data_IF_685862968309
#
_entry.id   IF_685862968309
#
_cell.length_a   1.000
_cell.length_b   1.000
_cell.length_c   1.000
_cell.angle_alpha   90.00
_cell.angle_beta   90.00
_cell.angle_gamma   90.00
#
_symmetry.space_group_name_H-M   'P 1'
#
loop_
_entity.id
_entity.type
_entity.pdbx_description
1 polymer ?
#
# COMPACT_ATOMS: atom_id res chain seq x y z
N UNK A 1 -19.71 10.17 31.70
CA UNK A 1 -19.27 9.15 32.94
C UNK A 1 -18.55 7.93 32.59
N UNK A 2 -17.26 7.93 31.90
CA UNK A 2 -16.63 6.37 31.50
C UNK A 2 -15.50 6.49 32.56
N UNK A 3 -15.33 5.31 33.20
CA UNK A 3 -14.44 5.04 33.65
C UNK A 3 -12.76 4.92 33.30
N UNK A 4 -11.69 5.68 33.82
CA UNK A 4 -10.06 5.35 33.49
C UNK A 4 -10.09 3.98 34.04
N UNK A 5 -9.27 3.14 33.46
CA UNK A 5 -8.24 1.92 33.85
C UNK A 5 -6.98 2.67 34.60
N UNK A 6 -6.35 2.28 35.50
CA UNK A 6 -5.53 2.14 36.27
C UNK A 6 -4.31 1.67 35.43
N UNK A 7 -3.06 3.25 35.38
CA UNK A 7 -1.75 2.37 34.93
C UNK A 7 -0.82 2.25 35.88
N UNK A 8 -1.15 0.41 35.95
CA UNK A 8 -0.01 -0.30 36.67
C UNK A 8 1.20 -0.81 35.96
N UNK A 9 2.36 0.03 36.36
CA UNK A 9 3.32 -0.10 35.60
C UNK A 9 3.64 -1.44 34.76
N UNK A 10 4.44 -1.65 33.52
CA UNK A 10 4.72 -2.41 33.12
C UNK A 10 5.62 -3.67 33.93
N UNK A 11 5.43 -4.29 33.63
CA UNK A 11 6.52 -5.86 34.36
C UNK A 11 7.30 -6.10 33.31
N UNK A 12 8.73 -5.17 32.95
CA UNK A 12 9.97 -5.71 32.26
C UNK A 12 10.02 -6.80 32.38
N UNK A 13 9.77 -7.50 31.23
CA UNK A 13 10.45 -9.24 31.39
C UNK A 13 12.10 -9.36 31.85
N UNK A 14 12.28 -10.18 32.96
CA UNK A 14 13.50 -10.48 33.34
C UNK A 14 14.93 -10.62 32.54
N UNK A 15 14.49 -11.02 30.78
CA UNK A 15 15.09 -11.30 30.13
C UNK A 15 15.66 -9.73 29.50
N UNK A 16 15.27 -8.75 29.32
CA UNK A 16 15.25 -7.85 28.68
C UNK A 16 15.75 -7.01 29.83
N UNK A 17 15.81 -7.27 30.96
CA UNK A 17 16.35 -6.32 32.21
C UNK A 17 18.31 -6.80 31.85
N UNK A 18 18.36 -8.67 31.66
CA UNK A 18 19.67 -9.04 31.67
C UNK A 18 20.22 -8.92 30.51
N UNK A 19 19.49 -8.23 29.00
CA UNK A 19 20.12 -7.85 28.37
C UNK A 19 20.85 -6.37 27.93
N UNK A 20 20.04 -5.93 29.12
CA UNK A 20 20.58 -4.58 29.23
C UNK A 20 21.97 -4.25 29.91
N UNK A 21 21.59 -4.71 31.01
CA UNK A 21 23.25 -4.97 31.90
C UNK A 21 24.35 -5.70 31.33
N UNK A 22 23.63 -6.69 30.43
CA UNK A 22 25.39 -7.22 29.63
C UNK A 22 25.52 -6.09 28.36
N UNK A 23 25.12 -5.32 27.98
CA UNK A 23 25.40 -4.34 27.29
C UNK A 23 26.40 -3.10 28.30
N UNK A 24 25.79 -2.83 29.53
CA UNK A 24 26.39 -1.59 30.46
C UNK A 24 27.67 -2.68 30.98
N UNK A 25 27.96 -3.48 30.66
CA UNK A 25 29.21 -4.26 31.55
C UNK A 25 30.11 -4.25 30.05
N UNK A 26 29.81 -4.60 28.78
CA UNK A 26 30.82 -4.29 27.67
C UNK A 26 31.58 -2.76 27.14
N UNK A 27 29.96 -1.62 27.91
CA UNK A 27 30.53 -0.52 27.29
C UNK A 27 31.54 0.09 28.21
N UNK A 28 31.68 -0.57 29.92
CA UNK A 28 32.93 -0.16 31.05
C UNK A 28 33.78 -0.91 30.79
N UNK A 29 34.08 -1.77 29.58
CA UNK A 29 35.59 -2.39 29.70
C UNK A 29 36.76 -1.72 29.07
N UNK A 30 37.64 -1.68 29.83
CA UNK A 30 38.90 -0.93 29.23
C UNK A 30 39.56 -1.27 28.05
N UNK A 31 39.34 -0.21 27.28
CA UNK A 31 39.86 -0.17 25.86
C UNK A 31 41.49 -0.23 25.67
N UNK A 32 42.05 -1.48 25.20
CA UNK A 32 43.47 -1.83 25.25
C UNK A 32 44.08 -0.14 24.29
N UNK A 33 45.61 0.15 24.73
CA UNK A 33 45.89 1.40 24.47
C UNK A 33 46.40 1.19 22.88
N UNK A 34 46.27 1.89 22.20
CA UNK A 34 47.41 2.13 20.79
C UNK A 34 48.48 2.59 20.94
N UNK A 35 49.58 1.99 20.14
CA UNK A 35 50.78 2.26 19.68
C UNK A 35 51.54 3.60 19.58
N UNK A 36 52.12 4.27 19.97
CA UNK A 36 52.52 5.72 19.55
C UNK A 36 53.40 5.95 17.87
N UNK A 37 53.39 7.17 17.23
CA UNK A 37 53.58 7.04 15.61
C UNK A 37 55.21 7.29 16.29
N UNK A 38 55.80 6.83 15.55
CA UNK A 38 57.14 7.27 14.34
C UNK A 38 57.52 7.44 13.13
N UNK A 39 58.14 8.37 12.48
CA UNK A 39 58.17 9.13 11.64
C UNK A 39 58.61 8.68 9.80
N UNK A 40 58.09 9.11 8.87
CA UNK A 40 57.97 9.77 7.76
C UNK A 40 58.96 8.38 6.72
N UNK A 41 59.23 9.36 5.35
CA UNK A 41 59.04 8.24 4.24
C UNK A 41 60.13 7.47 3.49
N UNK A 42 59.98 7.13 2.22
CA UNK A 42 59.03 7.29 1.08
C UNK A 42 58.85 6.29 0.02
N UNK A 43 57.78 6.53 -0.65
CA UNK A 43 57.65 6.03 -2.39
C UNK A 43 57.17 4.81 -2.93
N UNK A 44 56.04 4.85 -4.00
CA UNK A 44 56.01 4.22 -4.91
C UNK A 44 54.39 3.48 -4.69
N UNK A 45 53.18 4.06 -5.23
CA UNK A 45 52.32 3.33 -6.20
C UNK A 45 52.65 1.69 -6.64
N UNK A 46 51.55 1.04 -6.29
CA UNK A 46 50.71 0.05 -6.85
C UNK A 46 49.29 -0.12 -6.15
N UNK A 47 48.31 0.27 -7.38
CA UNK A 47 46.92 -0.18 -7.46
C UNK A 47 46.79 -1.54 -7.52
N UNK A 48 46.26 -2.32 -6.43
CA UNK A 48 45.85 -3.32 -6.59
C UNK A 48 44.59 -3.27 -6.54
N UNK A 49 43.77 -4.05 -7.36
CA UNK A 49 42.06 -4.32 -7.62
C UNK A 49 42.18 -5.41 -6.51
N UNK A 50 41.10 -5.05 -5.84
CA UNK A 50 40.44 -6.26 -4.78
C UNK A 50 39.33 -7.13 -5.48
N UNK A 51 39.63 -8.03 -6.26
CA UNK A 51 38.32 -9.19 -6.23
C UNK A 51 37.58 -9.55 -5.79
N UNK A 52 36.18 -8.90 -5.83
CA UNK A 52 35.09 -9.66 -5.71
C UNK A 52 35.05 -10.89 -5.28
N UNK A 53 34.77 -11.96 -4.09
CA UNK A 53 34.77 -13.29 -3.84
C UNK A 53 33.72 -13.50 -3.05
N UNK A 54 32.54 -13.53 -3.14
CA UNK A 54 31.14 -13.85 -3.28
C UNK A 54 29.79 -14.02 -3.86
N UNK A 55 29.76 -14.26 -5.13
CA UNK A 55 28.46 -14.55 -6.17
C UNK A 55 28.64 -16.33 -6.10
N UNK A 56 27.76 -17.09 -5.07
CA UNK A 56 27.36 -18.30 -4.93
C UNK A 56 25.99 -17.95 -5.54
N UNK A 57 25.39 -18.88 -6.72
CA UNK A 57 24.39 -18.79 -7.67
C UNK A 57 23.29 -18.88 -6.96
N UNK A 58 22.55 -18.71 -6.78
CA UNK A 58 21.13 -18.99 -6.41
C UNK A 58 20.52 -19.36 -7.33
N UNK A 59 19.34 -19.90 -7.80
CA UNK A 59 18.94 -19.79 -9.23
C UNK A 59 18.08 -19.04 -9.50
N UNK A 60 17.66 -18.33 -10.60
CA UNK A 60 17.15 -17.45 -11.40
C UNK A 60 15.90 -17.59 -10.82
N UNK A 61 15.00 -17.33 -10.02
CA UNK A 61 13.46 -16.47 -10.54
C UNK A 61 13.62 -15.13 -11.05
N UNK A 62 12.58 -15.31 -12.04
CA UNK A 62 12.61 -13.68 -12.95
C UNK A 62 12.08 -12.74 -11.39
N UNK A 63 13.07 -11.89 -11.49
CA UNK A 63 12.39 -11.28 -10.39
C UNK A 63 11.35 -10.29 -10.83
N UNK A 64 10.57 -10.61 -10.50
CA UNK A 64 9.02 -10.08 -10.58
C UNK A 64 9.19 -8.24 -10.33
N UNK A 65 9.58 -7.03 -11.50
CA UNK A 65 10.03 -5.79 -11.48
C UNK A 65 8.09 -5.39 -10.62
N UNK A 66 8.68 -4.42 -10.17
CA UNK A 66 7.70 -3.70 -9.87
C UNK A 66 6.64 -2.99 -10.26
N UNK A 67 5.44 -3.04 -9.87
CA UNK A 67 4.30 -2.03 -10.55
C UNK A 67 4.70 -1.06 -10.98
N UNK A 68 4.94 0.16 -11.75
CA UNK A 68 5.54 1.26 -12.64
C UNK A 68 3.77 1.65 -13.86
N UNK A 69 3.30 2.97 -13.27
CA UNK A 69 1.74 3.03 -14.39
C UNK A 69 3.03 3.25 -15.88
N UNK A 70 2.45 2.64 -16.34
CA UNK A 70 3.78 2.53 -18.23
C UNK A 70 2.72 3.27 -19.55
N UNK A 71 1.90 4.13 -19.41
CA UNK A 71 1.15 4.23 -20.12
C UNK A 71 0.63 5.83 -20.00
N UNK A 72 0.30 6.72 -20.64
CA UNK A 72 0.54 8.05 -20.62
C UNK A 72 -1.09 8.68 -21.41
N UNK A 73 -1.50 7.55 -22.22
CA UNK A 73 -2.85 7.62 -22.64
C UNK A 73 -3.80 6.54 -21.95
N UNK A 74 -5.21 6.42 -22.23
CA UNK A 74 -6.50 5.75 -21.74
C UNK A 74 -6.28 4.93 -23.06
N UNK A 75 -5.22 3.82 -23.57
CA UNK A 75 -5.64 2.51 -24.50
C UNK A 75 -6.64 1.53 -24.13
N UNK A 76 -7.30 1.47 -25.39
CA UNK A 76 -8.12 0.11 -25.14
C UNK A 76 -7.24 -0.79 -24.49
N UNK A 77 -7.75 -1.81 -24.00
CA UNK A 77 -7.25 -2.68 -22.82
C UNK A 77 -6.70 -3.64 -24.24
N UNK A 78 -5.33 -4.19 -23.72
CA UNK A 78 -4.90 -5.19 -24.95
C UNK A 78 -5.92 -6.69 -25.14
N UNK A 79 -6.00 -7.11 -26.24
CA UNK A 79 -7.35 -8.01 -26.76
C UNK A 79 -6.67 -9.40 -25.57
N UNK A 80 -5.40 -9.67 -24.77
CA UNK A 80 -4.74 -10.51 -23.78
C UNK A 80 -4.93 -9.55 -22.33
N UNK A 81 -5.86 -9.05 -22.31
CA UNK A 81 -5.91 -7.92 -20.86
C UNK A 81 -6.55 -9.08 -19.82
N UNK A 82 -5.55 -9.58 -18.84
CA UNK A 82 -6.37 -10.86 -17.92
C UNK A 82 -6.89 -9.72 -17.21
N UNK A 83 -8.82 -10.35 -16.75
CA UNK A 83 -9.21 -9.86 -15.27
C UNK A 83 -8.56 -10.28 -14.18
N UNK A 84 -8.34 -9.39 -13.30
CA UNK A 84 -7.74 -9.40 -11.56
C UNK A 84 -8.43 -10.48 -11.13
N UNK A 85 -7.84 -11.81 -10.88
CA UNK A 85 -8.09 -12.87 -10.32
C UNK A 85 -9.00 -12.80 -9.00
N UNK A 86 -10.16 -13.22 -8.95
CA UNK A 86 -10.35 -13.40 -7.29
C UNK A 86 -10.01 -14.38 -6.83
N UNK A 87 -9.48 -14.31 -5.58
CA UNK A 87 -9.20 -15.13 -4.40
C UNK A 87 -10.15 -15.62 -3.58
N UNK A 88 -10.18 -16.98 -3.21
CA UNK A 88 -10.97 -17.34 -2.00
C UNK A 88 -10.40 -16.78 -0.97
N UNK A 89 -11.55 -16.16 -0.41
CA UNK A 89 -11.58 -15.32 0.99
C UNK A 89 -10.85 -16.33 2.16
N UNK A 90 -11.49 -17.48 1.99
CA UNK A 90 -11.35 -18.85 2.89
C UNK A 90 -9.81 -18.77 3.01
N UNK A 91 -9.26 -19.08 2.03
CA UNK A 91 -7.78 -19.36 1.42
C UNK A 91 -6.95 -18.10 2.13
N UNK A 92 -7.52 -16.61 1.68
CA UNK A 92 -6.84 -15.51 2.05
C UNK A 92 -7.08 -15.61 3.95
N UNK A 93 -7.73 -16.04 4.61
CA UNK A 93 -8.21 -15.89 5.75
C UNK A 93 -7.18 -16.65 6.40
N UNK A 94 -7.07 -18.33 5.67
CA UNK A 94 -6.16 -19.17 6.45
C UNK A 94 -4.69 -18.91 6.22
N UNK A 95 -4.54 -17.90 5.09
CA UNK A 95 -3.19 -17.41 4.92
C UNK A 95 -2.57 -16.44 5.79
N UNK A 96 -3.68 -15.77 6.35
CA UNK A 96 -3.41 -14.74 7.92
C UNK A 96 -2.94 -15.23 8.68
N UNK A 97 -3.75 -16.25 9.06
CA UNK A 97 -3.80 -17.15 10.32
C UNK A 97 -2.53 -17.72 10.25
N UNK A 98 -1.64 -18.39 9.52
CA UNK A 98 -0.51 -19.10 8.85
C UNK A 98 0.74 -18.19 9.38
N UNK A 99 0.48 -16.68 8.82
CA UNK A 99 1.27 -15.94 9.02
C UNK A 99 1.20 -15.34 10.17
N UNK A 100 0.44 -15.17 10.98
CA UNK A 100 0.07 -14.35 12.29
C UNK A 100 1.08 -15.91 13.47
N UNK A 101 0.72 -17.33 13.36
CA UNK A 101 1.18 -17.96 13.57
C UNK A 101 2.94 -18.23 13.87
N UNK A 102 3.41 -17.38 12.45
CA UNK A 102 4.61 -17.54 11.96
C UNK A 102 5.58 -16.53 12.93
N UNK A 103 4.63 -15.45 13.60
CA UNK A 103 5.51 -14.21 14.10
C UNK A 103 5.04 -14.69 15.57
N UNK A 104 6.38 -14.39 16.21
CA UNK A 104 6.24 -14.46 17.92
C UNK A 104 5.79 -12.86 18.43
N UNK A 105 5.66 -11.85 17.40
CA UNK A 105 5.54 -10.54 18.02
C UNK A 105 4.05 -10.06 17.70
N UNK A 106 3.85 -11.03 16.88
CA UNK A 106 2.13 -10.52 16.21
C UNK A 106 1.43 -10.57 17.70
N UNK A 107 0.65 -9.44 18.33
CA UNK A 107 -0.43 -9.87 19.27
C UNK A 107 -1.44 -11.07 19.23
N UNK A 108 -1.59 -12.00 20.15
CA UNK A 108 -2.45 -12.74 19.91
C UNK A 108 -4.13 -13.13 20.56
N UNK A 109 -4.42 -11.66 19.11
CA UNK A 109 -5.59 -11.43 19.29
C UNK A 109 -5.88 -12.18 17.88
N UNK A 110 -7.28 -13.40 18.40
CA UNK A 110 -7.70 -14.12 17.01
C UNK A 110 -8.37 -13.50 16.00
N UNK A 111 -7.59 -14.01 14.70
CA UNK A 111 -8.02 -13.11 13.55
C UNK A 111 -9.85 -12.74 13.09
N UNK A 112 -10.31 -14.40 14.07
CA UNK A 112 -11.69 -14.00 13.87
C UNK A 112 -12.45 -12.81 14.81
N UNK A 113 -11.48 -12.36 15.48
CA UNK A 113 -12.09 -11.08 16.15
C UNK A 113 -12.20 -9.66 15.67
N UNK A 114 -11.50 -10.06 14.34
CA UNK A 114 -11.35 -8.94 13.50
C UNK A 114 -11.76 -9.25 12.37
N UNK A 115 -12.03 -10.35 11.98
CA UNK A 115 -12.16 -10.18 10.26
C UNK A 115 -13.50 -11.33 10.77
N UNK A 116 -14.72 -10.72 10.81
CA UNK A 116 -16.04 -12.04 10.41
C UNK A 116 -15.62 -12.65 9.40
N UNK A 117 -15.75 -14.40 9.57
CA UNK A 117 -15.84 -14.49 8.08
C UNK A 117 -17.45 -14.38 6.95
N UNK A 118 -18.35 -14.54 8.25
CA UNK A 118 -20.03 -14.42 7.55
C UNK A 118 -19.64 -12.59 7.00
N UNK A 119 -18.78 -11.65 7.07
CA UNK A 119 -18.72 -10.52 6.89
C UNK A 119 -18.30 -10.77 5.26
N UNK A 120 -17.17 -11.50 5.25
CA UNK A 120 -16.37 -11.63 3.67
C UNK A 120 -17.32 -12.69 3.02
N UNK A 121 -17.89 -13.44 3.58
CA UNK A 121 -19.34 -14.58 2.52
C UNK A 121 -19.42 -13.33 1.43
N UNK A 122 -20.55 -12.70 2.46
CA UNK A 122 -21.38 -11.73 1.56
C UNK A 122 -20.81 -11.09 1.14
N UNK A 123 -19.24 -9.84 1.33
CA UNK A 123 -18.90 -9.07 0.16
C UNK A 123 -18.50 -9.65 -0.69
N UNK A 124 -17.96 -10.90 -0.64
CA UNK A 124 -17.36 -11.80 -1.95
C UNK A 124 -18.50 -12.12 -2.78
N UNK A 125 -19.37 -12.49 -2.60
CA UNK A 125 -20.49 -13.06 -3.37
C UNK A 125 -21.51 -11.44 -3.98
N UNK A 126 -21.51 -10.21 -3.22
CA UNK A 126 -21.71 -8.65 -3.91
C UNK A 126 -20.97 -8.50 -5.22
N UNK A 127 -19.36 -8.79 -4.55
CA UNK A 127 -18.30 -8.52 -5.67
C UNK A 127 -18.57 -9.20 -6.52
N UNK A 128 -18.80 -10.92 -6.27
CA UNK A 128 -19.29 -11.63 -7.67
C UNK A 128 -20.69 -11.29 -8.26
N UNK A 129 -21.40 -10.76 -7.74
CA UNK A 129 -22.63 -9.97 -8.39
C UNK A 129 -22.20 -8.70 -9.50
N UNK A 130 -21.69 -7.81 -8.76
CA UNK A 130 -20.73 -6.86 -9.81
C UNK A 130 -20.40 -7.30 -10.38
N UNK A 131 -19.19 -8.01 -10.53
CA UNK A 131 -18.29 -8.23 -11.53
C UNK A 131 -19.39 -9.06 -12.64
N UNK A 132 -20.60 -9.41 -12.45
CA UNK A 132 -20.73 -10.23 -13.50
C UNK A 132 -21.83 -9.41 -13.80
N UNK A 133 -22.84 -8.06 -13.01
CA UNK A 133 -23.13 -7.26 -13.79
C UNK A 133 -22.04 -6.20 -15.02
N UNK A 134 -21.32 -5.84 -14.50
CA UNK A 134 -20.25 -5.09 -14.89
C UNK A 134 -19.94 -5.34 -16.81
N UNK A 135 -19.28 -7.11 -16.55
CA UNK A 135 -19.79 -7.86 -17.88
C UNK A 135 -20.12 -7.25 -18.57
N UNK A 136 -21.57 -7.70 -18.50
CA UNK A 136 -22.74 -7.83 -18.93
C UNK A 136 -22.90 -6.20 -19.63
N UNK A 137 -22.86 -5.41 -18.61
CA UNK A 137 -23.03 -3.87 -19.13
C UNK A 137 -22.05 -3.16 -19.17
N UNK A 138 -20.56 -3.40 -19.44
CA UNK A 138 -19.68 -2.89 -19.69
C UNK A 138 -19.51 -2.20 -21.35
N UNK A 139 -20.14 -3.32 -21.83
CA UNK A 139 -20.46 -2.82 -23.37
C UNK A 139 -21.36 -1.51 -23.34
N UNK A 140 -22.57 -1.84 -22.85
CA UNK A 140 -23.37 -0.90 -23.18
C UNK A 140 -23.28 0.27 -22.50
N UNK A 141 -22.82 0.39 -21.45
CA UNK A 141 -22.01 1.57 -20.69
C UNK A 141 -20.81 2.56 -21.76
N UNK A 142 -20.54 1.53 -22.21
CA UNK A 142 -19.53 2.31 -23.16
C UNK A 142 -20.69 2.77 -24.59
N UNK A 143 -21.28 2.43 -24.90
CA UNK A 143 -22.02 2.61 -25.87
C UNK A 143 -23.17 3.85 -25.35
N UNK A 144 -23.64 3.80 -24.39
CA UNK A 144 -24.80 4.65 -23.75
C UNK A 144 -23.40 5.83 -23.34
N UNK A 145 -22.49 6.38 -22.92
CA UNK A 145 -21.52 7.34 -22.62
C UNK A 145 -21.06 8.07 -24.03
N UNK A 146 -21.36 7.02 -25.03
CA UNK A 146 -21.07 8.12 -26.69
C UNK A 146 -22.81 8.10 -27.15
N UNK A 147 -23.57 8.19 -26.32
CA UNK A 147 -25.20 8.49 -26.39
C UNK A 147 -26.13 7.86 -27.83
N UNK A 148 -25.06 6.21 -27.69
CA UNK A 148 -25.86 5.21 -28.94
C UNK A 148 -26.86 4.23 -28.49
N UNK A 149 -26.77 4.52 -26.86
CA UNK A 149 -27.95 3.28 -26.24
C UNK A 149 -28.19 4.87 -25.01
N UNK A 150 -29.95 4.49 -24.85
CA UNK A 150 -30.79 5.41 -23.84
C UNK A 150 -30.26 4.74 -22.43
N UNK A 151 -30.31 5.75 -21.35
CA UNK A 151 -29.99 5.69 -20.45
C UNK A 151 -30.79 4.60 -19.67
N UNK A 152 -30.27 3.66 -18.59
CA UNK A 152 -31.23 2.44 -18.67
C UNK A 152 -31.38 1.97 -17.17
N UNK A 153 -30.74 3.14 -16.11
CA UNK A 153 -31.56 3.46 -15.12
C UNK A 153 -31.98 4.94 -15.00
N UNK A 154 -32.97 4.42 -14.56
CA UNK A 154 -34.11 5.70 -14.10
C UNK A 154 -33.77 6.99 -13.48
N UNK A 155 -32.66 6.74 -12.57
CA UNK A 155 -32.16 7.38 -11.83
C UNK A 155 -31.15 8.57 -12.05
N UNK A 156 -30.30 7.66 -13.65
CA UNK A 156 -29.80 9.60 -14.50
C UNK A 156 -30.42 10.35 -14.77
N UNK A 157 -31.07 10.44 -14.94
CA UNK A 157 -32.67 11.25 -14.70
C UNK A 157 -32.35 12.56 -13.89
N UNK A 158 -31.94 12.05 -12.90
CA UNK A 158 -32.12 12.58 -11.41
C UNK A 158 -30.94 13.39 -10.81
N UNK A 159 -29.85 13.48 -12.05
CA UNK A 159 -28.58 13.56 -11.14
C UNK A 159 -27.61 13.28 -10.47
N UNK A 160 -27.83 11.90 -10.09
CA UNK A 160 -26.96 11.34 -9.74
C UNK A 160 -25.73 11.00 -10.16
N UNK A 161 -24.77 11.84 -9.42
CA UNK A 161 -23.26 11.81 -9.98
C UNK A 161 -22.09 10.90 -9.93
N UNK A 162 -21.09 11.40 -10.13
CA UNK A 162 -19.61 10.54 -9.53
C UNK A 162 -19.35 10.85 -8.11
N UNK A 163 -19.46 12.32 -7.77
CA UNK A 163 -18.92 12.21 -6.27
C UNK A 163 -19.87 11.87 -5.34
N UNK A 164 -19.28 11.81 -3.98
CA UNK A 164 -20.58 11.20 -2.91
C UNK A 164 -21.39 9.88 -3.10
N UNK A 165 -20.85 9.31 -4.64
CA UNK A 165 -21.94 7.77 -4.60
C UNK A 165 -21.35 6.96 -4.25
N UNK A 166 -21.34 5.61 -3.56
CA UNK A 166 -20.33 4.65 -3.35
C UNK A 166 -19.52 4.35 -4.49
N UNK A 167 -18.37 3.68 -4.49
CA UNK A 167 -17.67 3.34 -5.27
C UNK A 167 -18.20 1.97 -6.00
N UNK A 168 -19.02 1.11 -5.53
CA UNK A 168 -19.28 0.20 -6.33
C UNK A 168 -20.23 0.81 -7.23
N UNK A 169 -21.39 1.35 -7.03
CA UNK A 169 -22.17 2.14 -7.59
C UNK A 169 -21.66 2.88 -8.85
N UNK A 170 -20.82 3.96 -8.97
CA UNK A 170 -20.26 4.96 -9.54
C UNK A 170 -19.15 4.31 -10.37
N UNK A 171 -18.44 2.99 -9.98
CA UNK A 171 -18.14 1.69 -11.11
C UNK A 171 -18.63 1.74 -11.87
N UNK A 172 -19.92 1.20 -12.23
CA UNK A 172 -20.52 0.44 -12.88
C UNK A 172 -20.68 1.70 -14.41
N UNK A 173 -20.27 2.92 -13.90
CA UNK A 173 -20.94 3.67 -15.11
C UNK A 173 -19.78 4.87 -15.66
N UNK A 174 -18.98 5.22 -14.46
CA UNK A 174 -18.06 5.79 -14.68
C UNK A 174 -16.64 5.58 -14.34
N UNK A 175 -16.59 4.31 -14.94
CA UNK A 175 -15.02 3.93 -15.04
C UNK A 175 -14.37 3.72 -16.46
N UNK A 176 -13.22 3.70 -16.03
CA UNK A 176 -12.30 3.06 -17.20
C UNK A 176 -11.14 2.32 -16.99
N UNK A 177 -11.05 1.55 -17.86
CA UNK A 177 -10.26 0.23 -17.71
C UNK A 177 -8.79 0.94 -17.68
N UNK A 178 -7.52 0.34 -17.27
CA UNK A 178 -6.20 1.05 -17.22
C UNK A 178 -5.56 -0.86 -16.98
N UNK A 179 -4.10 -0.44 -17.06
CA UNK A 179 -3.39 -1.47 -17.06
C UNK A 179 -2.47 -1.19 -16.09
N UNK A 180 -3.12 -2.38 -14.83
CA UNK A 180 -1.90 -2.25 -14.01
C UNK A 180 -1.08 -3.93 -13.77
N UNK A 181 0.18 -3.57 -14.20
CA UNK A 181 1.13 -4.69 -14.52
C UNK A 181 0.32 -6.01 -15.86
N UNK A 182 0.30 -7.08 -15.48
CA UNK A 182 -0.67 -7.72 -16.77
C UNK A 182 -1.98 -7.75 -16.58
N UNK A 183 -2.48 -6.89 -15.72
CA UNK A 183 -4.41 -7.25 -15.16
C UNK A 183 -5.09 -5.64 -15.52
N UNK A 184 -5.87 -5.90 -15.90
CA UNK A 184 -6.61 -4.82 -16.14
C UNK A 184 -7.29 -4.53 -14.83
N UNK A 185 -7.49 -3.29 -14.55
CA UNK A 185 -8.21 -2.39 -13.26
C UNK A 185 -9.36 -1.44 -13.91
N UNK A 186 -10.41 -1.41 -13.61
CA UNK A 186 -11.53 0.06 -14.14
C UNK A 186 -11.52 0.51 -12.98
N UNK A 187 -10.87 1.70 -12.80
CA UNK A 187 -10.97 2.80 -12.00
C UNK A 187 -12.04 3.76 -12.52
N UNK A 188 -12.25 5.32 -11.42
CA UNK A 188 -13.18 6.22 -11.51
C UNK A 188 -12.28 6.73 -12.59
N UNK A 189 -13.06 7.29 -13.81
CA UNK A 189 -12.92 8.30 -14.77
C UNK A 189 -11.71 9.79 -14.27
N UNK A 190 -12.58 10.36 -13.85
CA UNK A 190 -11.82 11.51 -12.84
C UNK A 190 -10.35 11.09 -12.05
N UNK A 191 -10.64 9.96 -11.05
CA UNK A 191 -9.31 9.35 -10.64
C UNK A 191 -8.26 9.03 -11.55
N UNK A 192 -8.75 8.38 -13.04
CA UNK A 192 -7.81 8.02 -13.99
C UNK A 192 -7.29 9.49 -14.52
N UNK A 193 -8.08 10.36 -14.77
CA UNK A 193 -7.49 11.76 -15.66
C UNK A 193 -6.63 12.22 -14.75
N UNK A 194 -6.99 12.90 -13.22
CA UNK A 194 -6.10 13.29 -12.75
C UNK A 194 -4.88 12.55 -12.36
N UNK A 195 -4.69 10.93 -12.35
CA UNK A 195 -3.32 10.69 -12.30
C UNK A 195 -2.40 10.61 -13.11
N UNK A 196 -2.95 10.37 -14.76
CA UNK A 196 -2.17 10.42 -15.59
C UNK A 196 -2.14 11.50 -15.76
N UNK A 197 -2.77 12.70 -15.40
CA UNK A 197 -2.47 13.81 -15.68
C UNK A 197 -1.03 14.72 -14.72
N UNK A 198 -1.20 14.24 -13.52
CA UNK A 198 -0.27 14.30 -12.47
C UNK A 198 1.04 13.75 -13.17
N UNK A 199 1.23 12.31 -13.16
CA UNK A 199 2.28 11.89 -13.83
C UNK A 199 2.85 12.54 -15.24
N UNK A 200 1.77 12.72 -15.85
CA UNK A 200 2.55 13.15 -16.91
C UNK A 200 3.35 14.85 -16.82
N UNK A 201 2.83 15.85 -16.28
CA UNK A 201 3.16 17.07 -15.69
C UNK A 201 3.80 17.56 -14.20
N UNK A 202 3.12 16.36 -13.62
CA UNK A 202 3.19 17.23 -12.08
C UNK A 202 4.02 16.61 -11.01
N UNK A 203 4.59 15.08 -11.39
CA UNK A 203 5.86 14.72 -10.53
C UNK A 203 7.06 15.20 -10.16
N UNK A 204 7.28 16.18 -10.52
CA UNK A 204 8.05 16.99 -10.07
C UNK A 204 8.08 18.55 -9.95
N UNK A 205 7.03 18.52 -9.97
CA UNK A 205 6.50 19.92 -9.03
C UNK A 205 6.39 20.20 -7.59
N UNK A 206 7.81 21.11 -7.27
CA UNK A 206 7.31 21.55 -5.68
C UNK A 206 6.06 21.90 -5.43
N UNK A 207 5.70 21.56 -3.95
CA UNK A 207 4.70 21.99 -3.26
C UNK A 207 3.24 21.61 -4.06
N UNK A 208 3.34 19.98 -5.00
CA UNK A 208 2.07 19.33 -5.17
C UNK A 208 1.13 19.25 -3.92
N UNK A 209 -0.27 19.68 -3.68
CA UNK A 209 -1.56 19.34 -3.05
C UNK A 209 -0.95 19.96 -1.97
N UNK A 210 -0.15 21.31 -1.88
CA UNK A 210 -0.47 22.20 -0.71
C UNK A 210 -2.20 23.08 -0.94
N UNK A 211 -2.91 23.01 -0.11
CA UNK A 211 -3.89 23.90 0.06
C UNK A 211 -3.04 25.10 -0.61
N UNK A 212 -3.80 25.82 -2.07
CA UNK A 212 -3.44 26.87 -2.53
C UNK A 212 -5.01 27.86 -1.75
N UNK A 213 -6.10 27.20 -1.78
CA UNK A 213 -7.20 27.89 -1.46
C UNK A 213 -8.08 27.66 -0.17
N UNK A 214 -8.88 28.91 0.26
CA UNK A 214 -9.93 28.53 1.36
C UNK A 214 -10.98 27.73 1.07
N UNK A 215 -11.63 28.62 -0.37
CA UNK A 215 -12.70 28.54 -1.09
C UNK A 215 -12.68 27.93 -2.63
N UNK A 216 -13.45 26.32 -2.84
CA UNK A 216 -13.39 26.11 -4.22
C UNK A 216 -13.71 27.26 -5.12
N UNK A 217 -12.39 27.21 -5.68
CA UNK A 217 -12.70 27.90 -7.46
C UNK A 217 -13.56 27.49 -8.42
N UNK A 218 -14.47 28.51 -9.16
CA UNK A 218 -14.77 28.24 -9.91
C UNK A 218 -14.44 27.56 -11.29
N UNK A 219 -13.68 27.54 -11.24
CA UNK A 219 -12.75 26.44 -12.48
C UNK A 219 -12.84 25.23 -11.74
N UNK A 220 -12.89 24.67 -10.34
CA UNK A 220 -12.86 23.52 -9.94
C UNK A 220 -14.38 23.05 -9.81
N UNK A 221 -15.70 24.02 -10.08
CA UNK A 221 -17.12 23.75 -9.47
C UNK A 221 -17.39 23.08 -11.24
N UNK A 222 -16.96 23.69 -12.34
CA UNK A 222 -16.88 23.46 -13.81
C UNK A 222 -16.16 22.07 -13.65
N UNK A 223 -15.19 21.84 -13.15
CA UNK A 223 -14.54 20.66 -13.63
C UNK A 223 -15.22 19.16 -12.65
N UNK A 224 -15.79 19.59 -11.29
CA UNK A 224 -16.98 18.99 -11.03
C UNK A 224 -18.10 18.49 -11.91
N UNK A 225 -18.37 19.92 -12.27
CA UNK A 225 -19.76 19.41 -13.00
C UNK A 225 -19.94 18.44 -14.34
N UNK A 226 -18.72 18.68 -14.97
CA UNK A 226 -18.12 17.80 -15.90
C UNK A 226 -18.07 16.47 -15.93
N UNK A 227 -16.87 16.10 -14.50
CA UNK A 227 -16.97 15.19 -14.22
C UNK A 227 -17.86 14.24 -13.39
N UNK A 228 -18.92 15.07 -13.16
CA UNK A 228 -19.91 14.52 -11.81
C UNK A 228 -21.24 14.01 -13.00
N UNK A 229 -21.50 14.75 -14.39
CA UNK A 229 -22.91 14.48 -15.30
C UNK A 229 -22.61 13.74 -16.36
N UNK A 230 -24.09 13.00 -16.43
CA UNK A 230 -23.60 12.31 -18.06
C UNK A 230 -23.72 12.95 -18.90
N UNK A 231 -23.52 12.47 -20.11
CA UNK A 231 -23.59 11.28 -20.55
C UNK A 231 -22.14 10.28 -20.13
N UNK A 232 -21.22 11.71 -20.40
CA UNK A 232 -19.36 10.69 -20.52
C UNK A 232 -18.71 10.84 -18.79
N UNK A 233 -18.80 11.75 -18.26
CA UNK A 233 -18.85 11.86 -17.02
C UNK A 233 -17.26 12.12 -17.01
N UNK A 234 -16.65 12.97 -18.02
CA UNK A 234 -15.35 13.62 -18.46
C UNK A 234 -14.84 12.77 -19.43
N UNK A 235 -14.82 11.36 -19.33
CA UNK A 235 -14.63 10.46 -20.78
C UNK A 235 -13.51 11.32 -21.70
N UNK A 236 -14.65 12.55 -22.50
CA UNK A 236 -14.07 13.11 -23.72
C UNK A 236 -13.02 14.22 -23.11
N UNK A 237 -13.26 14.56 -21.79
CA UNK A 237 -12.75 15.43 -21.60
C UNK A 237 -10.95 15.61 -21.14
N UNK A 238 -10.10 16.49 -21.41
CA UNK A 238 -9.16 16.24 -21.43
C UNK A 238 -8.37 17.52 -20.06
N UNK A 239 -7.97 16.85 -19.82
CA UNK A 239 -7.12 17.52 -18.20
C UNK A 239 -5.39 18.09 -18.31
N UNK A 240 -5.06 18.44 -20.01
CA UNK A 240 -3.61 18.93 -20.42
C UNK A 240 -3.53 19.78 -20.30
N UNK A 241 -4.04 20.37 -20.58
CA UNK A 241 -4.16 22.82 -20.17
C UNK A 241 -4.49 22.84 -18.66
N UNK A 242 -5.08 22.38 -18.14
CA UNK A 242 -5.31 22.41 -16.76
C UNK A 242 -4.30 22.68 -15.54
N UNK A 243 -4.42 24.03 -15.02
CA UNK A 243 -3.53 24.29 -14.14
C UNK A 243 -2.98 22.67 -12.76
N UNK A 244 -2.10 22.39 -12.56
CA UNK A 244 -1.65 21.20 -11.95
C UNK A 244 -2.81 21.75 -10.68
N UNK A 245 -2.65 22.60 -9.83
CA UNK A 245 -2.94 22.81 -8.93
C UNK A 245 -4.77 22.28 -8.93
N UNK A 246 -5.09 22.56 -10.57
CA UNK A 246 -6.92 22.55 -10.29
C UNK A 246 -7.30 21.17 -10.05
N UNK A 247 -5.57 20.28 -10.86
CA UNK A 247 -5.71 18.71 -11.32
C UNK A 247 -6.13 17.91 -9.84
N UNK A 248 -4.53 18.66 -9.12
CA UNK A 248 -4.68 18.32 -7.37
C UNK A 248 -5.81 18.44 -6.30
N UNK A 249 -6.45 19.54 -6.81
CA UNK A 249 -7.92 19.88 -6.06
C UNK A 249 -8.57 19.26 -6.55
N UNK A 250 -9.21 19.05 -8.02
CA UNK A 250 -10.21 18.41 -8.36
C UNK A 250 -9.94 16.68 -7.47
N UNK A 251 -8.74 15.70 -7.79
CA UNK A 251 -8.93 14.44 -7.09
C UNK A 251 -8.95 14.67 -5.27
N UNK A 252 -8.24 15.95 -4.96
CA UNK A 252 -8.02 15.46 -3.28
C UNK A 252 -9.92 15.99 -2.94
N UNK A 253 -10.78 16.73 -3.63
CA UNK A 253 -12.21 17.11 -3.75
C UNK A 253 -12.91 15.78 -4.67
N UNK A 254 -12.49 14.79 -5.20
CA UNK A 254 -13.04 13.37 -5.16
C UNK A 254 -12.67 12.42 -4.56
N UNK A 255 -11.65 12.63 -3.86
CA UNK A 255 -11.47 11.75 -2.48
C UNK A 255 -12.09 12.47 -0.89
N UNK A 256 -12.14 13.53 -1.30
CA UNK A 256 -12.71 13.57 0.10
C UNK A 256 -14.48 13.84 0.13
N UNK A 257 -15.03 13.26 -0.76
CA UNK A 257 -16.40 12.70 -0.72
C UNK A 257 -16.78 11.42 -0.97
N UNK A 258 -15.75 10.62 -0.77
CA UNK A 258 -16.36 8.86 -0.60
C UNK A 258 -17.21 8.99 0.40
N UNK A 259 -18.28 8.42 0.20
CA UNK A 259 -19.46 8.25 1.10
C UNK A 259 -18.98 7.09 1.99
N UNK A 260 -18.11 6.23 1.70
CA UNK A 260 -17.29 5.54 2.53
C UNK A 260 -16.17 5.06 2.47
N UNK A 261 -15.03 4.75 3.57
CA UNK A 261 -13.78 4.46 3.38
C UNK A 261 -13.01 3.82 2.36
N UNK A 262 -11.84 4.18 1.59
CA UNK A 262 -11.39 3.35 0.61
C UNK A 262 -11.52 1.64 0.92
N UNK A 263 -10.95 1.49 1.97
CA UNK A 263 -10.43 0.64 3.25
C UNK A 263 -11.57 0.13 4.30
N UNK A 264 -12.55 -1.17 4.18
CA UNK A 264 -13.15 -1.32 5.34
C UNK A 264 -12.46 -1.54 6.71
N UNK A 265 -13.16 -0.91 7.46
CA UNK A 265 -12.76 -0.93 9.11
C UNK A 265 -12.04 -2.25 9.20
N UNK A 266 -12.39 -3.23 8.96
CA UNK A 266 -12.06 -4.20 9.25
C UNK A 266 -10.52 -4.30 9.06
N UNK A 267 -10.39 -4.78 7.66
CA UNK A 267 -8.94 -4.39 6.88
C UNK A 267 -8.18 -3.33 7.68
N UNK A 268 -8.58 -2.21 7.60
CA UNK A 268 -7.96 -0.81 8.07
C UNK A 268 -7.13 -1.61 9.35
N UNK A 269 -8.34 -1.70 10.57
CA UNK A 269 -7.71 -2.24 12.14
C UNK A 269 -6.71 -3.13 11.74
N UNK A 270 -6.98 -4.17 10.71
CA UNK A 270 -6.01 -5.67 10.59
C UNK A 270 -4.59 -5.18 10.12
N UNK A 271 -4.45 -3.80 9.64
CA UNK A 271 -3.46 -3.62 8.92
C UNK A 271 -2.34 -2.63 9.73
N UNK A 272 -3.37 -2.06 10.86
CA UNK A 272 -2.95 -1.30 11.91
C UNK A 272 -2.06 -2.23 12.48
N UNK A 273 -3.13 -3.32 13.27
CA UNK A 273 -2.52 -4.03 14.25
C UNK A 273 -1.74 -4.75 13.63
N UNK A 274 -1.67 -5.86 12.60
CA UNK A 274 -0.72 -6.81 12.44
C UNK A 274 0.38 -6.14 10.85
N UNK A 275 0.32 -5.24 11.04
CA UNK A 275 1.51 -4.86 9.92
C UNK A 275 2.35 -3.20 10.13
N UNK A 276 1.03 -2.43 10.76
CA UNK A 276 2.13 -0.94 10.92
C UNK A 276 2.22 -0.87 12.38
N UNK A 277 2.17 -1.14 13.45
CA UNK A 277 2.08 -0.91 14.70
C UNK A 277 3.28 -1.70 14.79
N UNK A 278 3.13 -3.08 14.96
CA UNK A 278 4.56 -3.93 15.02
C UNK A 278 5.52 -3.43 13.76
N UNK A 279 5.55 -2.69 12.76
CA UNK A 279 6.35 -2.53 12.07
C UNK A 279 7.33 -0.91 13.14
N UNK A 280 6.10 -0.31 13.60
CA UNK A 280 6.71 1.35 14.19
C UNK A 280 7.37 0.40 15.98
N UNK A 281 6.76 0.03 16.40
CA UNK A 281 7.43 -0.42 17.93
C UNK A 281 8.41 -0.89 17.68
N UNK A 282 8.88 -1.62 16.37
CA UNK A 282 10.67 -2.28 16.12
C UNK A 282 11.22 -0.98 15.60
N UNK A 283 11.01 0.07 15.31
CA UNK A 283 11.59 1.19 14.62
C UNK A 283 11.58 2.27 15.77
N UNK A 284 10.71 2.39 16.56
CA UNK A 284 10.54 3.51 17.70
C UNK A 284 12.18 3.47 18.73
N UNK A 285 12.73 1.98 19.12
CA UNK A 285 14.07 2.33 19.87
C UNK A 285 15.04 3.15 18.95
N UNK A 286 15.07 2.53 17.81
CA UNK A 286 16.19 3.47 16.54
C UNK A 286 16.02 4.63 16.15
N UNK A 287 14.63 4.98 15.76
CA UNK A 287 14.41 6.07 16.06
C UNK A 287 14.87 7.21 16.56
N UNK A 288 13.88 7.08 17.97
CA UNK A 288 14.44 7.59 19.39
C UNK A 288 16.46 8.23 19.41
N UNK A 289 16.98 6.58 19.05
CA UNK A 289 18.72 6.53 19.40
C UNK A 289 19.09 7.71 18.41
N UNK A 290 18.42 7.94 17.33
CA UNK A 290 18.98 8.42 16.25
C UNK A 290 18.41 9.77 16.26
N UNK A 291 17.45 10.28 16.74
CA UNK A 291 16.97 11.57 16.78
C UNK A 291 18.25 12.28 18.50
N UNK A 292 18.47 11.30 19.40
CA UNK A 292 19.06 11.66 20.28
C UNK A 292 20.41 11.89 20.00
N UNK A 293 21.25 11.28 19.20
CA UNK A 293 22.81 11.65 18.31
C UNK A 293 22.26 12.79 17.72
N UNK A 294 21.24 13.58 16.71
CA UNK A 294 21.27 14.25 15.85
C UNK A 294 20.95 15.51 17.31
N UNK A 295 20.16 15.54 18.13
CA UNK A 295 19.98 16.22 19.36
C UNK A 295 21.38 16.53 19.85
N UNK A 296 22.28 15.79 19.94
CA UNK A 296 23.47 15.63 20.64
C UNK A 296 24.56 16.45 19.67
N UNK A 297 24.52 16.19 18.14
CA UNK A 297 25.17 16.94 16.90
C UNK A 297 24.93 18.35 17.04
N UNK A 298 23.51 18.99 17.19
CA UNK A 298 23.54 20.02 17.46
C UNK A 298 23.53 20.61 18.66
N UNK A 299 23.48 20.09 20.07
CA UNK A 299 23.81 20.83 21.15
C UNK A 299 25.28 20.67 21.43
N UNK A 300 25.97 19.94 20.35
CA UNK A 300 27.19 20.32 20.81
C UNK A 300 27.80 21.37 19.40
N UNK A 301 27.03 22.23 18.57
CA UNK A 301 27.42 22.81 16.95
C UNK A 301 27.85 21.96 15.97
N UNK A 302 27.70 20.53 15.94
CA UNK A 302 28.34 19.53 15.12
C UNK A 302 26.95 19.66 13.79
N UNK A 303 26.03 19.80 14.10
CA UNK A 303 25.20 20.19 13.19
C UNK A 303 24.39 21.52 13.16
N UNK A 304 24.27 21.88 11.93
CA UNK A 304 23.58 23.57 11.70
C UNK A 304 21.63 22.99 12.15
N UNK A 305 20.94 23.60 13.07
CA UNK A 305 19.52 23.98 12.88
C UNK A 305 19.06 23.37 11.51
N UNK A 306 19.16 24.17 10.68
CA UNK A 306 18.25 23.89 9.40
C UNK A 306 18.83 22.70 9.31
N UNK A 307 19.99 22.01 8.89
CA UNK A 307 20.30 20.42 8.47
C UNK A 307 19.43 18.97 9.56
N UNK A 308 19.07 19.90 10.85
CA UNK A 308 18.33 18.42 11.32
C UNK A 308 17.96 17.48 10.53
N UNK A 309 17.81 16.04 9.95
CA UNK A 309 17.32 15.29 9.45
C UNK A 309 15.72 14.86 9.70
N UNK A 310 14.67 15.04 9.09
CA UNK A 310 13.60 14.48 9.61
C UNK A 310 13.32 13.46 10.08
N UNK A 311 12.31 12.87 10.52
CA UNK A 311 12.41 11.10 10.92
C UNK A 311 11.97 10.24 9.83
N UNK A 312 11.72 11.18 8.34
CA UNK A 312 11.78 10.09 7.51
C UNK A 312 13.58 10.60 6.86
N UNK A 313 14.07 11.30 7.26
CA UNK A 313 15.47 10.57 6.63
C UNK A 313 16.33 10.10 7.33
N UNK A 314 15.82 9.71 8.88
CA UNK A 314 16.51 8.52 9.43
C UNK A 314 16.17 7.62 9.23
N UNK A 315 14.77 7.43 9.11
CA UNK A 315 14.14 6.06 8.59
C UNK A 315 14.43 5.57 7.18
N UNK A 316 14.67 6.46 6.00
CA UNK A 316 15.29 6.06 4.63
C UNK A 316 16.58 5.99 4.73
N UNK A 317 17.47 6.40 6.00
CA UNK A 317 18.87 6.35 5.56
C UNK A 317 18.68 4.67 6.57
N UNK A 318 18.17 4.34 7.35
CA UNK A 318 17.95 2.64 7.80
C UNK A 318 17.52 1.76 6.77
N UNK A 319 16.74 2.58 5.37
CA UNK A 319 16.22 1.34 4.52
C UNK A 319 17.78 0.88 3.68
N UNK A 320 18.72 1.39 4.00
CA UNK A 320 19.93 1.24 3.58
C UNK A 320 20.78 0.05 4.10
N UNK A 321 20.46 0.01 5.05
CA UNK A 321 20.62 -1.30 6.57
C UNK A 321 19.90 -2.46 6.28
N UNK A 322 20.84 -3.68 5.96
CA UNK A 322 20.46 -4.91 5.86
C UNK A 322 19.97 -5.57 7.33
N UNK A 323 19.36 -4.44 8.10
CA UNK A 323 18.99 -4.85 9.72
C UNK A 323 17.73 -4.75 10.01
N UNK A 324 16.92 -5.56 8.60
CA UNK A 324 15.22 -5.81 8.56
C UNK A 324 15.66 -8.15 9.19
N UNK A 325 15.18 -7.69 10.28
CA UNK A 325 14.44 -9.16 10.01
C UNK A 325 14.12 -9.37 8.86
N UNK A 326 14.29 -9.54 7.75
CA UNK A 326 13.64 -9.85 6.64
C UNK A 326 12.07 -11.04 6.35
N UNK A 327 12.80 -11.95 7.72
CA UNK A 327 10.99 -12.71 8.24
C UNK A 327 10.18 -11.78 8.24
N UNK A 328 10.42 -11.03 9.30
CA UNK A 328 9.20 -10.64 10.04
C UNK A 328 8.57 -9.26 9.42
N UNK A 329 9.06 -8.43 8.98
CA UNK A 329 8.61 -7.63 7.66
C UNK A 329 8.13 -8.58 6.07
N UNK A 330 8.38 -9.46 5.74
CA UNK A 330 8.45 -10.43 4.66
C UNK A 330 7.00 -10.93 5.14
N UNK A 331 6.60 -11.16 6.32
CA UNK A 331 5.54 -12.13 7.34
C UNK A 331 4.09 -10.65 7.17
N UNK A 332 4.74 -9.47 7.93
CA UNK A 332 3.57 -8.16 7.73
C UNK A 332 3.59 -8.15 6.37
N UNK A 333 4.13 -7.74 5.30
CA UNK A 333 4.03 -7.42 3.57
C UNK A 333 3.13 -8.73 3.25
N UNK A 334 3.03 -10.26 4.14
CA UNK A 334 2.61 -11.17 3.21
C UNK A 334 1.04 -11.29 3.85
N UNK A 335 0.69 -10.76 5.32
CA UNK A 335 -0.26 -10.55 5.80
C UNK A 335 -1.34 -9.36 5.18
N UNK A 336 -0.24 -8.12 4.64
CA UNK A 336 -1.21 -6.85 4.20
C UNK A 336 -1.54 -7.49 2.79
N UNK A 337 -0.68 -7.97 1.97
CA UNK A 337 -1.08 -8.88 0.68
C UNK A 337 -2.55 -9.43 0.80
N UNK A 338 -2.22 -10.18 1.68
CA UNK A 338 -3.99 -11.10 2.01
C UNK A 338 -4.93 -10.21 2.32
N UNK A 339 -4.75 -9.39 3.02
CA UNK A 339 -6.04 -8.46 4.00
C UNK A 339 -6.41 -7.29 2.33
N UNK A 340 -5.61 -6.94 1.74
CA UNK A 340 -5.94 -6.25 0.71
C UNK A 340 -6.46 -7.16 -0.59
N UNK A 341 -6.56 -7.86 -0.42
CA UNK A 341 -7.25 -9.45 -1.58
C UNK A 341 -8.43 -9.50 -0.88
N UNK A 342 -8.47 -9.58 0.32
CA UNK A 342 -10.21 -9.23 0.74
C UNK A 342 -11.35 -8.46 0.11
N UNK A 343 -10.42 -7.43 -0.33
CA UNK A 343 -11.06 -6.25 -0.62
C UNK A 343 -12.27 -6.15 -1.73
N UNK A 344 -13.36 -5.70 -1.91
CA UNK A 344 -14.14 -5.38 -2.76
C UNK A 344 -13.39 -4.90 -3.97
N UNK A 345 -13.51 -5.59 -5.56
CA UNK A 345 -12.59 -5.20 -6.76
C UNK A 345 -13.01 -3.83 -7.23
N UNK A 346 -13.54 -3.18 -7.04
CA UNK A 346 -14.09 -1.72 -7.01
C UNK A 346 -12.68 -0.70 -6.56
N UNK A 347 -12.66 -1.14 -5.07
CA UNK A 347 -12.46 -0.33 -3.66
C UNK A 347 -10.05 -1.01 -4.01
N UNK A 348 -10.46 -2.57 -4.67
CA UNK A 348 -9.20 -3.17 -4.48
C UNK A 348 -8.28 -2.01 -5.68
N UNK A 349 -8.83 -2.11 -6.81
CA UNK A 349 -8.59 -1.67 -8.20
C UNK A 349 -8.07 -0.01 -7.78
N UNK A 350 -8.81 0.95 -7.24
CA UNK A 350 -8.73 2.13 -7.00
C UNK A 350 -7.36 2.64 -6.48
N UNK A 351 -7.24 1.18 -4.81
CA UNK A 351 -6.52 1.45 -3.64
C UNK A 351 -5.02 1.49 -4.74
N UNK A 352 -5.18 0.42 -5.55
CA UNK A 352 -3.51 -0.46 -6.40
C UNK A 352 -3.19 1.23 -6.82
N UNK A 353 -4.16 1.59 -7.77
CA UNK A 353 -4.28 2.37 -8.94
C UNK A 353 -3.36 3.71 -7.91
N UNK A 354 -4.18 3.91 -7.00
CA UNK A 354 -3.42 5.47 -6.01
C UNK A 354 -2.20 4.93 -5.24
N UNK A 355 -2.13 3.51 -4.95
CA UNK A 355 -1.10 3.53 -4.13
C UNK A 355 0.74 3.17 -5.09
N UNK A 356 0.00 2.74 -6.54
CA UNK A 356 1.07 3.06 -7.44
C UNK A 356 1.53 4.44 -8.30
N UNK A 357 0.71 5.36 -7.79
CA UNK A 357 0.62 6.76 -8.00
C UNK A 357 1.35 7.51 -7.01
N UNK A 358 1.12 7.23 -5.39
CA UNK A 358 1.72 8.21 -4.39
C UNK A 358 2.80 7.17 -3.97
N UNK A 359 3.16 6.24 -4.33
CA UNK A 359 4.31 5.49 -4.88
C UNK A 359 5.46 6.24 -5.28
N UNK A 360 4.93 6.17 -6.85
CA UNK A 360 5.88 7.09 -7.67
C UNK A 360 6.25 8.61 -6.98
N UNK A 361 5.04 9.32 -6.75
CA UNK A 361 5.13 10.45 -6.20
C UNK A 361 6.38 10.59 -4.84
N UNK A 362 6.59 9.39 -4.24
CA UNK A 362 7.28 9.42 -3.15
C UNK A 362 8.81 9.15 -3.19
N UNK A 363 9.20 8.36 -4.27
CA UNK A 363 10.08 8.02 -5.17
C UNK A 363 10.82 9.21 -5.80
N UNK A 364 9.99 10.11 -6.51
CA UNK A 364 10.59 11.73 -6.85
C UNK A 364 11.24 12.26 -6.09
N UNK A 365 12.46 12.31 -6.33
CA UNK A 365 13.55 13.31 -6.00
C UNK A 365 13.06 14.72 -6.23
N UNK A 366 13.33 15.67 -5.33
CA UNK A 366 13.06 16.86 -5.60
C UNK A 366 11.98 17.58 -5.85
N UNK A 367 10.51 17.17 -5.86
CA UNK A 367 9.30 17.41 -5.56
C UNK A 367 9.38 17.98 -4.27
N UNK A 368 9.51 17.66 -3.11
CA UNK A 368 9.68 18.48 -1.84
C UNK A 368 8.55 17.34 -1.14
N UNK A 369 8.08 16.43 -1.81
CA UNK A 369 6.66 15.54 -1.19
C UNK A 369 7.53 14.01 -0.58
N UNK A 370 7.43 13.53 0.43
CA UNK A 370 7.85 12.60 0.95
C UNK A 370 7.16 11.41 1.18
N UNK A 371 7.27 10.49 1.84
CA UNK A 371 6.18 9.18 2.50
C UNK A 371 5.32 9.62 3.38
N UNK A 372 5.79 10.88 4.34
CA UNK A 372 5.39 11.24 5.36
C UNK A 372 4.29 12.06 4.75
N UNK A 373 4.61 13.17 4.23
CA UNK A 373 3.70 14.10 3.34
C UNK A 373 2.23 13.38 2.63
N UNK A 374 2.60 11.93 2.49
CA UNK A 374 1.73 11.36 1.29
C UNK A 374 0.79 10.88 2.48
N UNK A 375 1.28 10.09 3.71
CA UNK A 375 0.18 9.64 4.86
C UNK A 375 -0.28 11.02 5.18
N UNK A 376 0.04 12.29 5.74
CA UNK A 376 -0.63 13.36 6.03
C UNK A 376 -1.73 13.77 4.84
N UNK A 377 -0.95 14.24 3.73
CA UNK A 377 -2.30 14.66 3.04
C UNK A 377 -3.26 13.65 2.66
N UNK A 378 -2.80 12.37 2.24
CA UNK A 378 -4.17 11.05 1.68
C UNK A 378 -4.87 10.47 2.91
N UNK A 379 -3.89 10.38 3.56
CA UNK A 379 -4.52 9.48 4.37
C UNK A 379 -5.97 9.07 5.10
N UNK A 380 -6.20 10.44 5.42
CA UNK A 380 -7.64 10.77 5.90
C UNK A 380 -8.48 11.13 5.04
N UNK A 381 -8.33 11.30 3.47
CA UNK A 381 -9.25 11.31 2.49
C UNK A 381 -9.25 9.79 1.94
N UNK A 382 -8.76 8.89 1.94
CA UNK A 382 -8.40 7.79 1.76
C UNK A 382 -9.25 6.75 2.29
N UNK A 383 -9.28 7.00 3.69
CA UNK A 383 -9.49 5.88 4.99
C UNK A 383 -10.74 6.59 5.69
N UNK A 384 -10.82 7.56 5.79
CA UNK A 384 -11.96 8.10 6.49
C UNK A 384 -11.01 9.56 7.87
N UNK A 385 -12.37 10.33 7.73
CA UNK A 385 -11.76 11.62 8.74
C UNK A 385 -11.66 11.29 10.05
N UNK A 386 -11.69 9.88 10.97
CA UNK A 386 -11.74 10.06 12.53
C UNK A 386 -11.05 8.93 12.38
N UNK A 387 -10.08 8.54 11.77
CA UNK A 387 -8.76 7.40 11.45
C UNK A 387 -8.09 7.76 11.76
N UNK A 388 -7.78 7.97 13.40
CA UNK A 388 -6.34 8.63 13.81
C UNK A 388 -4.91 7.89 13.21
N UNK A 389 -5.10 6.65 12.70
CA UNK A 389 -3.70 6.44 12.20
C UNK A 389 -3.82 6.26 10.82
N UNK A 390 -4.42 6.74 10.05
CA UNK A 390 -4.45 6.69 8.68
C UNK A 390 -3.09 7.47 8.09
N UNK A 391 -2.93 8.23 8.35
CA UNK A 391 -1.32 9.05 7.73
C UNK A 391 -0.59 7.88 8.34
N UNK A 392 0.05 6.96 9.43
CA UNK A 392 1.26 5.64 9.55
C UNK A 392 0.27 5.14 8.47
N UNK A 393 -0.71 4.67 8.20
CA UNK A 393 -1.10 3.35 7.95
C UNK A 393 -0.73 3.11 6.39
N UNK A 394 -1.32 4.60 5.42
CA UNK A 394 -0.84 5.14 4.07
C UNK A 394 0.43 5.48 4.10
N UNK A 395 1.15 5.78 4.84
CA UNK A 395 3.06 5.63 5.01
C UNK A 395 3.41 4.75 5.05
N UNK A 396 2.99 3.41 5.69
CA UNK A 396 3.41 1.91 5.88
C UNK A 396 2.81 1.60 4.11
N UNK A 397 1.94 1.61 4.03
CA UNK A 397 1.65 0.69 2.60
C UNK A 397 2.57 1.64 1.35
N UNK A 398 2.33 3.08 0.90
CA UNK A 398 3.29 3.76 -0.13
C UNK A 398 4.55 3.25 0.04
N UNK A 399 5.08 3.33 0.99
CA UNK A 399 6.40 3.45 1.39
C UNK A 399 6.82 1.92 1.28
N UNK A 400 6.07 0.78 1.35
CA UNK A 400 6.17 -0.62 1.01
C UNK A 400 5.86 -1.31 0.20
N UNK A 401 5.36 -0.06 -1.39
CA UNK A 401 4.45 -0.69 -2.21
C UNK A 401 5.12 -1.70 -3.24
N UNK A 402 6.54 -1.31 -2.98
CA UNK A 402 7.71 -2.36 -4.49
C UNK A 402 7.64 -3.66 -3.94
N UNK A 403 7.43 -3.79 -2.40
CA UNK A 403 7.47 -5.65 -1.87
C UNK A 403 5.96 -6.12 -1.62
N UNK A 404 5.22 -4.94 -1.47
CA UNK A 404 3.50 -5.28 -1.25
C UNK A 404 3.47 -5.86 -2.53
N UNK A 405 3.34 -5.13 -4.12
CA UNK A 405 2.54 -5.36 -4.95
C UNK A 405 3.07 -6.36 -5.92
N UNK A 406 4.24 -7.10 -5.12
CA UNK A 406 5.35 -8.37 -5.86
C UNK A 406 4.25 -9.34 -5.96
N UNK A 407 3.70 -10.06 -6.68
CA UNK A 407 2.64 -11.16 -6.64
C UNK A 407 1.13 -10.64 -5.91
N UNK A 408 0.91 -9.40 -5.58
CA UNK A 408 -0.44 -9.30 -5.11
C UNK A 408 -1.53 -9.03 -6.36
N UNK A 409 -1.10 -8.93 -7.64
CA UNK A 409 -2.33 -8.95 -8.47
C UNK A 409 -2.35 -10.09 -9.30
N UNK A 410 -1.56 -11.12 -8.85
CA UNK A 410 -1.44 -12.67 -9.31
C UNK A 410 -2.47 -13.68 -8.59
N UNK A 411 -2.33 -14.64 -9.48
CA UNK A 411 -3.39 -15.99 -8.77
C UNK A 411 -2.78 -16.27 -7.36
N UNK A 412 -3.39 -17.31 -6.57
CA UNK A 412 -2.97 -17.64 -4.93
C UNK A 412 -1.06 -17.99 -5.30
N UNK A 413 -0.67 -19.18 -6.32
CA UNK A 413 0.51 -19.43 -6.39
C UNK A 413 1.94 -18.05 -6.52
N UNK A 414 1.62 -17.17 -7.13
CA UNK A 414 2.43 -15.86 -7.40
C UNK A 414 2.29 -15.07 -6.31
N UNK A 415 1.03 -14.66 -5.32
CA UNK A 415 0.92 -14.47 -3.92
C UNK A 415 1.89 -14.87 -2.97
N UNK A 416 1.52 -16.35 -3.02
CA UNK A 416 2.26 -17.15 -2.02
C UNK A 416 4.06 -17.62 -2.24
N UNK A 417 4.24 -16.83 -3.63
CA UNK A 417 6.06 -17.07 -4.34
C UNK A 417 6.92 -17.59 -3.13
N UNK A 418 6.90 -16.26 -1.91
CA UNK A 418 7.72 -16.11 -0.95
C UNK A 418 7.42 -16.44 0.30
N UNK A 419 6.24 -17.61 0.51
CA UNK A 419 5.96 -17.79 1.82
C UNK A 419 7.05 -19.49 2.19
N UNK A 420 7.31 -19.83 1.04
CA UNK A 420 8.13 -21.34 1.28
C UNK A 420 10.07 -20.65 2.21
N UNK A 421 10.29 -19.36 1.59
CA UNK A 421 11.22 -18.83 1.80
C UNK A 421 11.32 -18.44 3.69
N UNK A 422 10.12 -17.89 3.67
CA UNK A 422 9.50 -17.35 5.08
C UNK A 422 9.59 -18.03 5.97
N UNK A 423 9.05 -19.77 5.56
CA UNK A 423 8.76 -20.69 6.63
C UNK A 423 10.24 -21.22 6.78
N UNK A 424 11.18 -21.42 6.01
CA UNK A 424 12.58 -21.46 6.36
C UNK A 424 13.42 -20.76 7.07
N UNK A 425 13.07 -19.50 6.99
CA UNK A 425 13.57 -18.80 7.79
C UNK A 425 13.21 -18.40 8.85
N UNK A 426 12.08 -18.80 8.71
CA UNK A 426 11.29 -19.31 10.64
C UNK A 426 11.68 -20.46 11.26
N UNK A 427 12.42 -21.25 10.30
CA UNK A 427 12.64 -22.55 10.76
C UNK A 427 11.00 -23.69 11.28
N UNK A 428 10.42 -23.25 10.52
CA UNK A 428 8.91 -23.86 10.63
C UNK A 428 8.77 -24.77 9.38
N UNK A 429 7.88 -25.91 9.92
CA UNK A 429 7.92 -27.08 9.25
C UNK A 429 6.35 -26.75 8.04
N UNK A 430 6.33 -26.95 6.43
CA UNK A 430 5.05 -26.40 5.88
C UNK A 430 4.44 -27.52 6.96
N UNK A 431 2.77 -26.84 7.46
CA UNK A 431 1.97 -27.29 8.05
C UNK A 431 1.53 -28.71 6.57
N UNK A 432 0.62 -29.36 7.48
CA UNK A 432 0.45 -30.92 6.59
C UNK A 432 -1.27 -29.90 5.89
N UNK A 433 -1.70 -28.55 6.48
CA UNK A 433 -2.84 -27.96 5.34
C UNK A 433 -2.66 -27.22 4.30
N UNK A 434 -1.25 -27.08 3.96
CA UNK A 434 -0.64 -26.54 2.69
C UNK A 434 -0.80 -27.53 2.20
N UNK A 435 -0.27 -28.76 2.49
CA UNK A 435 0.01 -30.00 1.77
C UNK A 435 -1.88 -30.58 1.63
N UNK A 436 -2.50 -30.36 2.39
CA UNK A 436 -4.05 -31.18 2.21
C UNK A 436 -4.64 -30.28 1.38
N UNK A 437 -4.57 -29.22 1.18
CA UNK A 437 -5.19 -28.03 0.20
C UNK A 437 -4.29 -27.92 -0.83
N UNK A 438 -4.44 -29.53 -1.54
CA UNK A 438 -3.95 -29.76 -2.60
C UNK A 438 -4.82 -29.09 -3.24
N UNK A 439 -4.77 -28.25 -4.11
CA UNK A 439 -5.16 -27.66 -5.44
C UNK A 439 -6.27 -27.88 -6.45
N UNK A 440 -7.49 -28.75 -5.64
CA UNK A 440 -8.48 -28.90 -6.34
C UNK A 440 -9.10 -28.11 -6.85
N UNK A 441 -9.44 -28.04 -8.36
CA UNK A 441 -9.58 -27.07 -8.89
C UNK A 441 -11.33 -26.96 -8.47
N UNK A 442 -11.81 -25.72 -8.27
CA UNK A 442 -12.36 -25.35 -7.54
C UNK A 442 -13.97 -25.80 -8.31
N UNK A 443 -13.81 -26.49 -10.02
CA UNK A 443 -14.72 -26.81 -10.40
C UNK A 443 -15.48 -28.16 -9.64
N UNK A 444 -15.24 -28.86 -8.58
CA UNK A 444 -15.79 -30.02 -8.17
C UNK A 444 -16.83 -29.21 -7.05
N UNK A 445 -17.20 -27.71 -6.58
CA UNK A 445 -18.43 -27.78 -6.17
C UNK A 445 -19.49 -27.16 -6.72
N UNK A 446 -19.46 -27.21 -8.16
CA UNK A 446 -20.67 -27.03 -9.27
C UNK A 446 -21.50 -28.08 -9.73
N UNK A 447 -20.87 -28.97 -9.81
CA UNK A 447 -21.37 -30.50 -9.85
C UNK A 447 -22.53 -31.04 -9.07
N UNK A 448 -22.63 -30.28 -7.34
CA UNK A 448 -23.52 -30.83 -6.84
C UNK A 448 -24.79 -29.99 -7.18
N UNK A 449 -24.96 -29.08 -7.89
CA UNK A 449 -26.11 -28.09 -8.31
C UNK A 449 -26.93 -29.09 -9.34
N UNK A 450 -26.52 -29.77 -9.91
CA UNK A 450 -26.74 -30.68 -10.89
C UNK A 450 -27.92 -31.94 -10.73
N UNK A 451 -27.72 -32.36 -9.41
CA UNK A 451 -28.05 -33.79 -9.19
C UNK A 451 -29.70 -33.05 -8.64
N UNK A 452 -30.53 -32.61 -8.27
CA UNK A 452 -32.03 -32.49 -8.37
C UNK A 452 -32.12 -31.33 -9.61
N UNK A 453 -32.38 -32.06 -10.73
CA UNK A 453 -33.32 -32.30 -11.97
C UNK A 453 -33.76 -33.68 -12.15
#
# INVERSE_FOLDING_TARGET
MFFLPDTSKPRISKKLLAIVNAEEERENAPRPRAPSPTADPPSHRQRRATRSILKKNTPGYLASQPLRLSTYTLPAPPPNARLLPRLDHHFLLWRIGMLKVMSEFLPDKPVKLYLDVTDFDEISEEDLKYRRLWRQWHTRMARMRQGLEPSVYSHYHDGHGVFGVRLSTAWLYASVPIMIGKYQHDVPIVAAACVFELMRKGLNRRGLFRPVRLELGQRIEELFEIYNCAPNFGETHSLENEPTDNVCELLMFYMKRFPEPLINMHIYYSLCDWCVAPSIHRDEPWIIKEHDRVNDAWMTGQLHPDLRPSTEKILHHRRGYPIYDLAEEGIQIGIAQALLRLMPTAHFSLLVFMLSFLSELGHTRGNGFGFDDIGRVFGMPLFGRNLRYAPKVLWWLASRWDDISVGLLGREEELCAKDAQLLRICNMETPPSMRKWKWTPFERRVSVARKFS
#
